data_IF_389216671974
#
_entry.id   IF_389216671974
#
_cell.length_a   1.000
_cell.length_b   1.000
_cell.length_c   1.000
_cell.angle_alpha   90.00
_cell.angle_beta   90.00
_cell.angle_gamma   90.00
#
_symmetry.space_group_name_H-M   'P 1'
#
loop_
_entity.id
_entity.type
_entity.pdbx_description
1 polymer ?
#
# COMPACT_ATOMS: atom_id res chain seq x y z
N UNK A 1 34.26 2.35 -14.92
CA UNK A 1 35.39 2.06 -15.59
C UNK A 1 35.24 2.82 -17.06
N UNK A 2 34.27 3.05 -17.66
CA UNK A 2 34.23 4.07 -18.83
C UNK A 2 33.95 5.44 -18.68
N UNK A 3 33.43 5.79 -17.69
CA UNK A 3 33.12 7.18 -17.27
C UNK A 3 34.18 7.95 -16.72
N UNK A 4 35.35 7.29 -16.21
CA UNK A 4 36.80 8.21 -15.83
C UNK A 4 37.53 7.83 -16.71
N UNK A 5 37.44 7.31 -18.28
CA UNK A 5 38.24 7.16 -18.96
C UNK A 5 37.48 8.15 -20.06
N UNK A 6 36.74 8.41 -20.42
CA UNK A 6 35.53 8.87 -21.22
C UNK A 6 33.76 9.66 -20.76
N UNK A 7 34.78 10.40 -19.64
CA UNK A 7 33.58 11.22 -19.09
C UNK A 7 32.76 12.43 -19.91
N UNK A 8 31.81 12.47 -20.04
CA UNK A 8 30.93 13.20 -20.95
C UNK A 8 29.73 14.32 -19.97
N UNK A 9 30.16 15.10 -19.02
CA UNK A 9 29.59 15.33 -18.04
C UNK A 9 30.15 16.58 -18.38
N UNK A 10 30.98 17.21 -19.25
CA UNK A 10 31.10 18.78 -19.60
C UNK A 10 30.41 18.94 -21.02
N UNK A 11 29.92 17.75 -21.77
CA UNK A 11 29.67 17.85 -22.84
C UNK A 11 28.39 18.54 -22.90
N UNK A 12 27.54 19.00 -23.34
CA UNK A 12 26.50 19.70 -24.05
C UNK A 12 25.65 19.04 -25.00
N UNK A 13 25.00 17.67 -25.53
CA UNK A 13 24.70 17.54 -26.61
C UNK A 13 23.58 17.90 -27.19
N UNK A 14 23.26 18.22 -28.92
CA UNK A 14 22.38 18.85 -29.32
C UNK A 14 20.73 18.17 -29.08
N UNK A 15 20.78 16.97 -29.02
CA UNK A 15 19.52 16.38 -28.65
C UNK A 15 19.37 16.61 -26.99
N UNK A 16 20.39 17.33 -26.05
CA UNK A 16 19.57 17.53 -24.77
C UNK A 16 18.73 18.18 -24.84
N UNK A 17 19.24 19.79 -25.47
CA UNK A 17 18.96 20.76 -25.88
C UNK A 17 17.64 20.87 -26.45
N UNK A 18 17.12 19.83 -27.43
CA UNK A 18 16.13 19.05 -28.32
C UNK A 18 14.62 18.86 -27.18
N UNK A 19 15.63 17.70 -26.36
CA UNK A 19 14.60 17.15 -25.28
C UNK A 19 13.98 18.32 -24.31
N UNK A 20 14.76 19.33 -23.89
CA UNK A 20 14.15 19.89 -23.01
C UNK A 20 13.72 20.91 -23.52
N UNK A 21 13.54 21.85 -24.92
CA UNK A 21 13.09 22.61 -25.48
C UNK A 21 12.02 21.86 -26.61
N UNK A 22 11.60 20.27 -26.23
CA UNK A 22 10.70 19.58 -27.17
C UNK A 22 10.81 19.45 -28.45
N UNK A 23 11.85 20.24 -29.37
CA UNK A 23 11.27 20.67 -30.75
C UNK A 23 11.22 19.29 -31.09
N UNK A 24 10.69 19.81 -32.73
CA UNK A 24 10.37 18.75 -33.65
C UNK A 24 9.15 18.00 -33.22
N UNK A 25 8.30 18.35 -31.89
CA UNK A 25 7.16 17.73 -31.56
C UNK A 25 5.73 18.83 -32.28
N UNK A 26 5.16 17.95 -33.01
CA UNK A 26 4.06 18.03 -34.19
C UNK A 26 2.38 17.90 -33.05
N UNK A 27 1.48 18.16 -33.14
CA UNK A 27 0.47 18.21 -32.27
C UNK A 27 0.01 16.76 -32.79
N UNK A 28 -0.78 16.13 -31.72
CA UNK A 28 -1.14 14.60 -31.74
C UNK A 28 -2.14 14.70 -33.13
N UNK A 29 -2.57 13.60 -33.72
CA UNK A 29 -3.30 13.83 -34.88
C UNK A 29 -4.84 13.58 -34.56
N UNK A 30 -4.78 13.36 -33.09
CA UNK A 30 -6.70 13.55 -32.59
C UNK A 30 -6.70 13.22 -31.19
N UNK A 31 -7.81 14.21 -31.20
CA UNK A 31 -8.00 14.17 -29.44
C UNK A 31 -8.34 12.97 -28.30
N UNK A 32 -8.07 13.19 -27.21
CA UNK A 32 -8.18 12.24 -26.13
C UNK A 32 -7.28 11.43 -26.17
N UNK A 33 -6.15 10.92 -27.44
CA UNK A 33 -5.36 9.57 -27.03
C UNK A 33 -4.37 9.75 -25.65
N UNK A 34 -3.93 8.63 -25.56
CA UNK A 34 -3.42 8.57 -24.48
C UNK A 34 -2.07 8.89 -24.57
N UNK A 35 -1.45 9.30 -23.62
CA UNK A 35 -0.08 9.87 -23.19
C UNK A 35 0.60 9.10 -22.48
N UNK A 36 0.33 8.61 -21.76
CA UNK A 36 0.63 7.77 -20.66
C UNK A 36 1.95 7.27 -20.61
N UNK A 37 2.48 7.06 -21.51
CA UNK A 37 3.77 6.63 -21.68
C UNK A 37 4.89 7.78 -22.20
N UNK A 38 4.28 9.07 -22.61
CA UNK A 38 5.14 10.11 -23.08
C UNK A 38 5.69 10.93 -21.80
N UNK A 39 6.75 11.55 -21.95
CA UNK A 39 7.40 12.49 -21.13
C UNK A 39 6.30 13.84 -20.56
N UNK A 40 6.82 13.84 -19.09
CA UNK A 40 6.12 15.14 -18.78
C UNK A 40 6.11 16.18 -19.52
N UNK A 41 5.45 17.39 -19.80
CA UNK A 41 5.68 18.42 -20.70
C UNK A 41 6.15 19.78 -19.52
N UNK A 42 7.09 19.96 -20.12
CA UNK A 42 7.89 21.17 -19.73
C UNK A 42 7.46 22.37 -19.41
N UNK A 43 7.00 22.96 -21.06
CA UNK A 43 5.84 24.03 -20.78
C UNK A 43 5.22 24.32 -19.88
N UNK A 44 4.13 22.72 -20.14
CA UNK A 44 2.40 22.91 -19.30
C UNK A 44 2.93 22.90 -17.57
N UNK A 45 4.25 22.40 -17.09
CA UNK A 45 4.90 22.43 -15.64
C UNK A 45 4.80 23.90 -15.29
N UNK A 46 5.22 25.03 -16.59
CA UNK A 46 6.23 26.35 -16.94
C UNK A 46 4.97 26.74 -16.89
N UNK A 47 3.66 26.91 -17.27
CA UNK A 47 2.09 27.48 -17.65
C UNK A 47 2.38 28.07 -18.86
N UNK A 48 3.35 27.69 -19.98
CA UNK A 48 3.73 28.17 -21.28
C UNK A 48 3.18 26.97 -22.31
N UNK A 49 2.40 26.08 -22.07
CA UNK A 49 1.91 25.28 -22.91
C UNK A 49 0.97 25.82 -24.23
N UNK A 50 1.46 25.72 -25.23
CA UNK A 50 0.08 26.40 -26.21
C UNK A 50 -0.79 25.21 -27.23
N UNK A 51 -0.06 24.07 -26.91
CA UNK A 51 -0.45 22.51 -27.31
C UNK A 51 -1.90 22.26 -27.11
N UNK A 52 -2.45 23.10 -26.04
CA UNK A 52 -3.44 22.25 -25.00
C UNK A 52 -3.49 20.99 -25.03
N UNK A 53 -4.93 20.42 -25.11
CA UNK A 53 -5.09 18.82 -25.43
C UNK A 53 -4.37 18.36 -26.40
N UNK A 54 -4.07 18.70 -27.58
CA UNK A 54 -3.33 17.92 -28.26
C UNK A 54 -2.10 17.80 -28.11
N UNK A 55 -1.47 18.33 -27.50
CA UNK A 55 -0.08 17.93 -26.92
C UNK A 55 0.65 16.43 -26.54
N UNK A 56 1.12 16.44 -27.16
CA UNK A 56 1.91 14.76 -27.54
C UNK A 56 2.70 14.18 -25.60
N UNK A 57 2.97 15.53 -24.72
CA UNK A 57 3.62 15.24 -23.81
C UNK A 57 2.34 15.21 -22.69
N UNK A 58 2.75 14.46 -21.49
CA UNK A 58 1.67 14.67 -20.14
C UNK A 58 1.16 15.73 -19.72
N UNK A 59 0.44 16.15 -19.99
CA UNK A 59 0.04 17.44 -18.88
C UNK A 59 -0.67 16.70 -17.12
N UNK A 60 -0.14 16.76 -16.35
CA UNK A 60 -0.41 16.19 -14.89
C UNK A 60 -0.84 17.23 -14.49
N UNK A 61 -2.44 17.30 -14.12
CA UNK A 61 -3.38 17.99 -13.00
C UNK A 61 -3.08 17.55 -12.06
N UNK A 62 -2.62 18.48 -11.16
CA UNK A 62 -2.91 17.97 -9.59
C UNK A 62 -2.26 16.69 -8.93
N UNK A 63 -2.58 16.64 -7.61
CA UNK A 63 -1.95 15.44 -6.97
C UNK A 63 -3.02 14.72 -7.11
N UNK A 64 -1.97 13.16 -7.15
CA UNK A 64 -2.80 12.03 -7.44
C UNK A 64 -2.58 10.89 -6.84
N UNK A 65 -3.60 10.66 -5.90
CA UNK A 65 -3.06 10.03 -4.49
C UNK A 65 -2.63 8.24 -4.89
N UNK A 66 -3.45 7.68 -5.68
CA UNK A 66 -3.47 6.32 -5.67
C UNK A 66 -3.20 5.81 -6.94
N UNK A 67 -2.28 4.82 -7.67
CA UNK A 67 -2.23 4.29 -8.69
C UNK A 67 -3.20 3.81 -9.43
N UNK A 68 -3.32 3.89 -11.02
CA UNK A 68 -4.62 3.50 -11.72
C UNK A 68 -4.85 2.16 -12.15
N UNK A 69 -5.69 1.25 -11.46
CA UNK A 69 -5.25 -0.39 -12.19
C UNK A 69 -5.61 -0.14 -13.10
N UNK A 70 -5.99 0.39 -14.04
CA UNK A 70 -6.25 -0.12 -15.68
C UNK A 70 -4.97 0.60 -16.38
N UNK A 71 -4.36 1.38 -15.67
CA UNK A 71 -3.11 1.88 -16.09
C UNK A 71 -1.60 0.70 -16.45
N UNK A 72 -2.23 0.44 -15.05
CA UNK A 72 -1.07 -0.99 -15.23
C UNK A 72 -1.28 -1.79 -15.73
N UNK A 73 -2.12 -2.26 -16.49
CA UNK A 73 -2.46 -2.91 -17.73
C UNK A 73 -2.19 -2.47 -19.02
N UNK A 74 -2.22 -1.48 -19.47
CA UNK A 74 -1.98 -0.59 -20.77
C UNK A 74 -3.57 -0.46 -21.34
N UNK A 75 -4.37 -0.49 -20.16
CA UNK A 75 -5.87 -0.26 -20.77
C UNK A 75 -6.65 1.28 -20.07
N UNK A 76 -5.96 1.95 -19.69
CA UNK A 76 -6.94 3.40 -19.35
C UNK A 76 -7.01 4.02 -20.54
N UNK A 77 -8.57 4.17 -20.88
CA UNK A 77 -8.69 5.25 -22.25
C UNK A 77 -9.03 6.72 -21.53
N UNK A 78 -8.82 7.04 -20.42
CA UNK A 78 -8.60 8.20 -19.68
C UNK A 78 -7.56 9.19 -19.87
N UNK A 79 -6.51 8.41 -20.55
CA UNK A 79 -5.42 9.34 -20.40
C UNK A 79 -4.70 10.44 -19.36
N UNK A 80 -4.38 11.68 -19.51
CA UNK A 80 -3.87 12.58 -18.50
C UNK A 80 -5.16 13.31 -17.60
N UNK A 81 -6.70 12.98 -18.24
CA UNK A 81 -7.97 12.66 -17.47
C UNK A 81 -8.39 11.77 -16.41
N UNK A 82 -7.48 10.66 -16.80
CA UNK A 82 -7.62 9.77 -15.50
C UNK A 82 -7.18 10.21 -14.01
N UNK A 83 -8.53 10.33 -13.38
CA UNK A 83 -8.36 10.49 -11.76
C UNK A 83 -7.48 9.62 -10.77
N UNK A 84 -7.03 8.60 -11.41
CA UNK A 84 -5.76 7.95 -10.82
C UNK A 84 -4.30 8.30 -11.03
N UNK A 85 -3.45 8.20 -10.65
CA UNK A 85 -2.17 8.41 -11.11
C UNK A 85 -1.66 7.57 -11.54
N UNK A 86 -1.19 7.49 -13.12
CA UNK A 86 -0.16 6.77 -14.07
C UNK A 86 1.52 7.28 -13.90
N UNK A 87 1.70 6.27 -12.69
CA UNK A 87 3.07 6.64 -12.48
C UNK A 87 3.07 4.55 -11.32
N UNK A 88 4.00 4.13 -11.97
CA UNK A 88 4.81 2.93 -10.62
C UNK A 88 5.19 3.18 -9.63
N UNK A 89 4.34 3.47 -8.52
CA UNK A 89 4.92 3.47 -7.33
C UNK A 89 4.28 2.75 -6.44
N UNK A 90 4.91 1.49 -5.76
CA UNK A 90 4.32 0.74 -4.85
C UNK A 90 3.69 0.93 -3.41
N UNK A 91 4.06 1.70 -2.94
CA UNK A 91 3.73 2.59 -1.97
C UNK A 91 2.22 3.31 -1.84
N UNK A 92 1.80 3.80 -3.20
CA UNK A 92 0.20 4.34 -3.47
C UNK A 92 -0.03 3.29 -4.38
N UNK A 93 -0.01 2.32 -4.52
CA UNK A 93 -0.66 1.09 -4.82
C UNK A 93 -2.31 0.71 -4.04
N UNK A 94 -3.12 0.48 -5.19
CA UNK A 94 -4.76 0.30 -4.73
C UNK A 94 -4.15 -0.64 -3.54
N UNK A 95 -5.23 -1.27 -2.50
CA UNK A 95 -5.38 -1.84 -1.62
C UNK A 95 -5.91 -3.17 -2.33
N UNK A 96 -5.27 -5.00 -2.09
CA UNK A 96 -5.90 -5.56 -2.50
C UNK A 96 -6.89 -6.24 -1.87
N UNK A 97 -7.84 -6.31 -2.66
CA UNK A 97 -9.33 -6.41 -2.56
C UNK A 97 -9.67 -8.06 -1.82
N UNK A 98 -8.64 -9.22 -2.15
CA UNK A 98 -9.11 -10.33 -1.74
C UNK A 98 -8.51 -10.46 0.02
N UNK A 99 -7.04 -9.56 -0.29
CA UNK A 99 -6.94 -9.73 1.07
C UNK A 99 -7.28 -8.93 2.19
N UNK A 100 -7.86 -7.58 1.56
CA UNK A 100 -9.04 -6.99 2.45
C UNK A 100 -10.44 -7.57 2.53
N UNK A 101 -10.62 -8.27 1.98
CA UNK A 101 -12.07 -9.08 2.23
C UNK A 101 -12.11 -10.53 2.90
N UNK A 102 -10.92 -11.36 2.52
CA UNK A 102 -10.72 -12.69 3.04
C UNK A 102 -9.42 -13.15 3.83
N UNK A 103 -8.76 -11.93 4.19
CA UNK A 103 -7.65 -11.89 4.94
C UNK A 103 -6.34 -12.57 4.67
N UNK A 104 -6.59 -13.21 2.86
CA UNK A 104 -5.81 -13.91 2.55
C UNK A 104 -5.67 -13.40 0.60
N UNK A 105 -4.75 -14.01 0.07
CA UNK A 105 -4.01 -13.51 -1.21
C UNK A 105 -3.39 -14.68 -1.45
N UNK A 106 -4.02 -15.25 -2.40
CA UNK A 106 -3.46 -16.23 -3.60
C UNK A 106 -2.15 -15.87 -4.07
N UNK A 107 -1.63 -14.53 -4.19
CA UNK A 107 -0.69 -14.19 -5.35
C UNK A 107 0.47 -14.17 -4.48
N UNK A 108 1.58 -14.62 -4.22
CA UNK A 108 2.15 -14.35 -3.27
C UNK A 108 2.94 -13.03 -3.58
N UNK A 109 4.12 -12.68 -5.10
CA UNK A 109 4.07 -11.41 -5.82
C UNK A 109 3.19 -10.17 -6.02
N UNK A 110 1.74 -10.05 -4.96
CA UNK A 110 0.45 -9.45 -4.89
C UNK A 110 1.10 -7.54 -5.26
N UNK A 111 1.16 -6.79 -6.09
CA UNK A 111 1.55 -5.81 -6.34
C UNK A 111 1.04 -4.76 -5.25
N UNK A 112 -0.64 -4.91 -5.23
CA UNK A 112 -1.62 -4.53 -4.33
C UNK A 112 -0.98 -4.77 -2.90
N UNK A 113 -1.60 -2.92 -2.12
CA UNK A 113 -1.09 -3.25 -0.52
C UNK A 113 -2.10 -4.17 -0.17
N UNK A 114 -1.13 -5.05 0.79
CA UNK A 114 -2.17 -5.60 2.06
C UNK A 114 -2.10 -5.70 3.34
N UNK A 115 -3.10 -4.42 3.66
CA UNK A 115 -3.34 -3.49 4.68
C UNK A 115 -4.14 -4.61 5.64
N UNK A 116 -3.21 -4.86 6.77
CA UNK A 116 -4.27 -5.66 7.98
C UNK A 116 -5.23 -4.89 8.54
N UNK A 117 -6.28 -4.67 9.20
CA UNK A 117 -7.56 -3.74 9.43
C UNK A 117 -6.66 -3.39 11.09
N UNK A 118 -6.86 -2.19 11.31
CA UNK A 118 -6.14 -2.33 12.99
C UNK A 118 -6.78 -2.13 13.90
N UNK A 119 -8.03 -2.76 13.74
CA UNK A 119 -8.91 -3.89 14.72
C UNK A 119 -8.24 -5.03 15.10
N UNK A 120 -7.10 -5.44 14.81
CA UNK A 120 -6.55 -6.69 15.18
C UNK A 120 -5.35 -6.64 15.36
N UNK A 121 -4.71 -5.46 15.15
CA UNK A 121 -3.30 -4.90 16.09
C UNK A 121 -3.58 -4.49 17.81
N UNK A 122 -4.98 -4.67 18.66
CA UNK A 122 -4.65 -4.69 19.69
C UNK A 122 -5.47 -6.31 20.45
N UNK A 123 -4.83 -6.75 21.23
CA UNK A 123 -4.99 -8.03 22.32
C UNK A 123 -6.65 -7.48 23.21
N UNK A 124 -7.06 -8.45 22.63
CA UNK A 124 -8.32 -8.35 22.97
C UNK A 124 -8.26 -8.67 24.67
N UNK A 125 -8.63 -7.31 25.35
CA UNK A 125 -9.10 -7.74 26.99
C UNK A 125 -9.25 -8.63 27.95
N UNK A 126 -10.90 -9.58 26.72
CA UNK A 126 -11.87 -10.15 26.71
C UNK A 126 -10.66 -11.90 26.87
N UNK A 127 -10.16 -11.91 25.95
CA UNK A 127 -9.64 -13.48 25.51
C UNK A 127 -8.29 -13.31 26.41
N UNK A 128 -7.34 -12.24 26.94
CA UNK A 128 -6.50 -12.56 27.85
C UNK A 128 -6.71 -12.76 28.86
N UNK A 129 -8.60 -12.63 29.31
CA UNK A 129 -8.76 -13.11 30.88
C UNK A 129 -9.51 -14.66 30.90
N UNK A 130 -9.26 -15.55 29.47
CA UNK A 130 -9.54 -15.81 28.19
C UNK A 130 -10.77 -16.46 28.16
N UNK A 131 -12.21 -15.61 28.08
CA UNK A 131 -13.14 -15.89 27.57
C UNK A 131 -13.92 -14.56 27.19
N UNK A 132 -13.45 -14.86 25.49
CA UNK A 132 -14.37 -13.76 24.79
C UNK A 132 -15.85 -13.83 24.30
N UNK A 133 -16.93 -13.43 25.02
CA UNK A 133 -18.24 -13.00 24.39
C UNK A 133 -18.44 -13.03 23.04
N UNK A 134 -17.59 -12.60 22.42
CA UNK A 134 -17.73 -12.28 20.58
C UNK A 134 -17.20 -13.67 19.98
N UNK A 135 -16.06 -14.44 21.04
CA UNK A 135 -15.72 -15.56 19.88
C UNK A 135 -14.99 -15.46 18.63
N UNK A 136 -14.67 -16.03 17.66
CA UNK A 136 -13.92 -15.77 16.46
C UNK A 136 -14.01 -14.43 15.83
N UNK A 137 -15.89 -14.13 16.12
CA UNK A 137 -15.92 -13.18 15.73
C UNK A 137 -15.96 -11.29 16.44
N UNK A 138 -14.94 -11.47 17.63
CA UNK A 138 -14.01 -10.59 18.08
C UNK A 138 -13.46 -9.57 17.39
N UNK A 139 -13.37 -8.20 17.29
CA UNK A 139 -12.83 -6.88 16.46
C UNK A 139 -11.61 -7.31 17.04
N UNK A 140 -11.03 -7.93 18.12
CA UNK A 140 -9.61 -7.75 18.97
C UNK A 140 -8.95 -8.81 18.66
N UNK A 141 -7.64 -9.00 18.73
CA UNK A 141 -6.78 -10.47 18.50
C UNK A 141 -6.77 -11.30 19.79
N UNK A 142 -7.16 -12.43 19.31
CA UNK A 142 -7.11 -13.29 20.55
C UNK A 142 -6.03 -14.19 20.06
N UNK A 143 -4.48 -13.75 21.53
CA UNK A 143 -3.79 -14.76 21.12
C UNK A 143 -3.71 -15.87 22.36
N UNK A 144 -3.73 -17.32 22.00
CA UNK A 144 -3.93 -18.22 22.78
C UNK A 144 -2.47 -18.49 23.74
N UNK A 145 -2.67 -18.59 25.20
CA UNK A 145 -1.76 -18.70 26.13
C UNK A 145 -1.96 -20.23 26.36
N UNK A 146 -0.64 -20.52 26.27
CA UNK A 146 -0.46 -22.01 26.79
C UNK A 146 -0.37 -21.95 28.76
N UNK A 147 -1.21 -22.53 28.96
CA UNK A 147 -1.18 -22.71 31.03
C UNK A 147 -0.08 -22.97 31.31
N UNK A 148 0.81 -23.04 31.96
CA UNK A 148 1.92 -23.71 33.10
C UNK A 148 1.18 -24.88 33.34
N UNK A 149 1.18 -25.72 33.21
CA UNK A 149 0.99 -26.93 33.90
C UNK A 149 1.87 -27.50 35.16
N UNK A 150 3.26 -26.98 35.59
CA UNK A 150 3.62 -26.88 36.36
C UNK A 150 2.95 -26.12 37.83
N UNK A 151 2.67 -24.72 37.29
CA UNK A 151 1.69 -23.95 38.33
C UNK A 151 0.66 -24.05 38.41
N UNK A 152 -0.32 -24.84 37.25
CA UNK A 152 -1.88 -25.66 37.61
C UNK A 152 -1.86 -26.38 38.58
N UNK A 153 -1.16 -27.75 38.83
CA UNK A 153 -0.57 -28.75 39.85
C UNK A 153 -0.07 -28.15 41.23
N UNK A 154 -0.15 -26.38 41.29
CA UNK A 154 0.27 -26.19 42.20
C UNK A 154 1.78 -25.20 42.77
N UNK A 155 2.58 -25.97 41.96
CA UNK A 155 3.93 -25.28 42.10
C UNK A 155 4.73 -25.19 41.16
N UNK A 156 5.50 -24.29 40.70
CA UNK A 156 6.25 -23.99 39.40
C UNK A 156 7.32 -23.31 39.72
N UNK A 157 8.34 -24.15 39.12
CA UNK A 157 9.93 -23.24 39.58
C UNK A 157 10.85 -22.14 39.34
N UNK A 158 10.12 -21.89 38.35
CA UNK A 158 10.27 -20.28 37.52
C UNK A 158 9.69 -19.68 37.58
N UNK A 159 8.68 -19.47 39.05
CA UNK A 159 7.76 -18.76 39.74
C UNK A 159 7.00 -17.68 38.44
N UNK A 160 6.61 -16.35 38.76
CA UNK A 160 5.63 -15.06 37.56
C UNK A 160 6.89 -14.73 36.85
N UNK A 161 8.07 -15.37 36.44
CA UNK A 161 8.64 -15.52 35.31
C UNK A 161 8.65 -16.64 34.55
N UNK A 162 8.23 -17.45 35.07
CA UNK A 162 7.45 -18.64 33.58
C UNK A 162 7.30 -18.24 32.34
N UNK A 163 7.73 -18.68 31.23
CA UNK A 163 7.64 -18.51 29.97
C UNK A 163 5.90 -19.06 29.53
N UNK A 164 5.51 -19.66 30.58
CA UNK A 164 3.90 -20.26 30.22
C UNK A 164 3.55 -20.01 30.82
N UNK A 165 1.71 -19.43 30.68
CA UNK A 165 0.68 -18.59 31.40
C UNK A 165 0.73 -18.99 32.89
N UNK A 166 0.76 -18.16 34.16
CA UNK A 166 0.22 -18.57 35.58
C UNK A 166 -0.77 -17.78 36.08
N UNK A 167 -1.43 -17.01 35.04
CA UNK A 167 -3.11 -16.62 35.46
C UNK A 167 -3.75 -17.80 35.50
N UNK A 168 -4.48 -18.14 36.90
CA UNK A 168 -5.23 -18.80 37.53
C UNK A 168 -6.67 -17.93 36.77
N UNK A 169 -7.65 -18.70 36.53
CA UNK A 169 -9.10 -18.06 36.28
C UNK A 169 -9.85 -17.87 37.62
N UNK A 170 -9.81 -16.56 37.99
CA UNK A 170 -10.66 -16.23 38.93
C UNK A 170 -12.08 -16.27 38.53
N UNK A 171 -12.45 -17.28 38.45
CA UNK A 171 -13.63 -17.11 38.14
C UNK A 171 -14.68 -16.74 38.99
N UNK A 172 -14.69 -15.35 39.20
CA UNK A 172 -15.36 -14.53 40.13
C UNK A 172 -17.09 -14.85 39.44
N UNK A 173 -17.50 -15.64 40.15
CA UNK A 173 -18.70 -15.81 39.62
C UNK A 173 -19.72 -14.45 40.21
N UNK A 174 -20.02 -14.00 39.03
CA UNK A 174 -20.69 -12.61 38.81
C UNK A 174 -22.12 -13.07 39.88
N UNK A 175 -22.02 -11.63 40.80
CA UNK A 175 -23.50 -11.94 41.94
C UNK A 175 -24.95 -12.01 40.49
N UNK A 176 -24.99 -12.83 40.29
CA UNK A 176 -26.85 -12.49 39.67
C UNK A 176 -27.03 -13.96 38.10
N UNK A 177 -25.95 -14.68 37.96
CA UNK A 177 -26.84 -15.74 37.18
C UNK A 177 -27.25 -16.72 37.91
N UNK A 178 -28.56 -16.61 37.90
CA UNK A 178 -29.42 -17.37 38.85
C UNK A 178 -28.91 -19.32 37.35
N UNK A 179 -28.94 -20.06 38.39
CA UNK A 179 -29.49 -21.48 38.11
C UNK A 179 -31.17 -21.58 37.51
#
# INVERSE_FOLDING_TARGET
MQEVIAGLERFTFAFEEDVEMQKGTGLLPFPGMDKSASAVCNFFAKGLCEKGKLCPFRHDRGEKMVVCKHWLRGLCKKGDHCKFLHQYDITRMPECYFYSKFGDCSNKECPFLHVKPAFKSQDCPWYDQGFCKDGPLCKYRHVPRIMCLNYLVGFCPEGPKCRFSQKIWEFKLLPGSKI
#
